data_IF_747423309894
#
_entry.id   IF_747423309894
#
_cell.length_a   1.000
_cell.length_b   1.000
_cell.length_c   1.000
_cell.angle_alpha   90.00
_cell.angle_beta   90.00
_cell.angle_gamma   90.00
#
_symmetry.space_group_name_H-M   'P 1'
#
loop_
_entity.id
_entity.type
_entity.pdbx_description
1 polymer ?
#
# COMPACT_ATOMS: atom_id res chain seq x y z
N UNK A 1 -12.45 -10.24 9.02
CA UNK A 1 -11.83 -11.34 10.22
C UNK A 1 -10.83 -10.56 11.15
N UNK A 2 -10.95 -10.77 12.53
CA UNK A 2 -9.99 -10.53 13.29
C UNK A 2 -9.41 -11.67 13.79
N UNK A 3 -7.64 -12.16 13.62
CA UNK A 3 -6.92 -12.11 14.09
C UNK A 3 -5.95 -11.89 15.49
N UNK A 4 -5.72 -12.42 16.29
CA UNK A 4 -4.97 -11.71 17.47
C UNK A 4 -3.48 -12.88 17.63
N UNK A 5 -2.77 -12.49 17.93
CA UNK A 5 -1.58 -13.38 18.44
C UNK A 5 -0.26 -14.22 17.67
N UNK A 6 -0.78 -13.50 16.30
CA UNK A 6 0.06 -13.88 15.33
C UNK A 6 1.51 -13.75 14.87
N UNK A 7 2.24 -14.45 14.48
CA UNK A 7 3.90 -13.74 13.92
C UNK A 7 3.26 -13.35 12.78
N UNK A 8 4.55 -12.04 12.50
CA UNK A 8 4.59 -11.26 11.56
C UNK A 8 5.80 -12.25 10.15
N UNK A 9 6.42 -13.44 10.76
CA UNK A 9 6.75 -14.57 10.11
C UNK A 9 6.05 -15.39 9.94
N UNK A 10 6.03 -15.43 8.45
CA UNK A 10 4.84 -16.09 7.83
C UNK A 10 3.77 -16.31 8.23
N UNK A 11 3.01 -16.29 9.41
CA UNK A 11 1.96 -17.23 9.86
C UNK A 11 0.90 -15.45 9.36
N UNK A 12 0.70 -14.54 9.12
CA UNK A 12 0.10 -13.35 8.62
C UNK A 12 -0.16 -14.22 7.24
N UNK A 13 0.84 -14.13 6.25
CA UNK A 13 0.57 -14.73 5.07
C UNK A 13 -0.06 -16.17 5.09
N UNK A 14 0.28 -16.72 5.55
CA UNK A 14 -0.35 -18.35 5.65
C UNK A 14 -1.72 -18.36 6.21
N UNK A 15 -1.96 -17.54 6.94
CA UNK A 15 -3.71 -17.88 7.53
C UNK A 15 -4.20 -17.01 6.30
N UNK A 16 -3.73 -15.62 5.98
CA UNK A 16 -4.26 -14.79 5.29
C UNK A 16 -4.89 -15.71 3.62
N UNK A 17 -4.02 -16.67 3.45
CA UNK A 17 -4.21 -17.80 2.41
C UNK A 17 -5.06 -19.48 2.45
N UNK A 18 -4.95 -19.28 3.89
CA UNK A 18 -5.90 -20.92 4.36
C UNK A 18 -7.33 -19.53 4.56
N UNK A 19 -7.25 -18.70 5.15
CA UNK A 19 -9.02 -18.02 5.33
C UNK A 19 -9.49 -17.76 3.47
N UNK A 20 -8.27 -17.66 2.73
CA UNK A 20 -8.81 -17.43 1.44
C UNK A 20 -9.07 -18.35 0.29
N UNK A 21 -8.33 -19.59 0.83
CA UNK A 21 -9.26 -21.23 -0.14
C UNK A 21 -10.49 -21.70 0.86
N UNK A 22 -10.56 -21.73 2.10
CA UNK A 22 -11.42 -22.13 2.99
C UNK A 22 -12.74 -21.22 2.58
N UNK A 23 -12.78 -19.69 1.88
CA UNK A 23 -13.94 -18.80 2.35
C UNK A 23 -14.62 -19.56 0.91
N UNK A 24 -16.42 -20.07 1.60
CA UNK A 24 -17.58 -20.25 0.40
C UNK A 24 -17.82 -19.26 -0.40
N UNK A 25 -17.62 -17.76 0.40
CA UNK A 25 -17.90 -16.44 -0.39
C UNK A 25 -16.66 -15.84 -0.59
N UNK A 26 -17.62 -14.75 -0.89
CA UNK A 26 -16.23 -13.52 -0.99
C UNK A 26 -15.25 -13.83 0.47
N UNK A 27 -14.19 -13.44 -0.09
CA UNK A 27 -12.51 -13.66 0.33
C UNK A 27 -12.97 -12.25 1.89
N UNK A 28 -12.86 -12.57 3.03
CA UNK A 28 -13.19 -11.46 4.31
C UNK A 28 -11.93 -10.61 4.09
N UNK A 29 -11.47 -9.73 4.70
CA UNK A 29 -10.82 -8.69 4.88
C UNK A 29 -10.25 -9.13 6.41
N UNK A 30 -9.11 -9.33 6.67
CA UNK A 30 -8.23 -10.07 7.34
C UNK A 30 -7.01 -8.83 8.46
N UNK A 31 -8.09 -8.45 9.68
CA UNK A 31 -7.34 -7.36 10.70
C UNK A 31 -6.66 -8.15 11.58
N UNK A 32 -5.08 -8.55 11.32
CA UNK A 32 -4.03 -9.04 12.37
C UNK A 32 -3.92 -8.15 14.01
N UNK A 33 -4.19 -8.87 14.84
CA UNK A 33 -3.47 -7.53 16.17
C UNK A 33 -2.89 -8.73 17.37
N UNK A 34 -2.51 -7.71 18.30
CA UNK A 34 -1.63 -8.25 19.13
C UNK A 34 -0.55 -9.05 18.46
N UNK A 35 0.41 -8.42 17.14
CA UNK A 35 1.27 -9.13 16.46
C UNK A 35 2.42 -9.42 17.37
N UNK A 36 2.83 -10.81 17.98
CA UNK A 36 4.14 -11.46 18.43
C UNK A 36 5.28 -10.21 18.03
N UNK A 37 6.12 -9.49 19.32
CA UNK A 37 7.32 -9.12 19.59
C UNK A 37 6.80 -7.53 18.65
N UNK A 38 5.50 -7.08 18.81
CA UNK A 38 4.74 -5.45 18.38
C UNK A 38 4.26 -5.24 19.54
N UNK A 39 4.45 -3.82 19.97
CA UNK A 39 3.46 -2.98 20.89
C UNK A 39 2.21 -2.82 20.40
N UNK A 40 0.93 -3.41 21.36
CA UNK A 40 -0.53 -2.99 21.19
C UNK A 40 -0.69 -1.73 20.44
N UNK A 41 -2.07 -2.06 19.46
CA UNK A 41 -1.95 -1.03 18.85
C UNK A 41 -1.63 -0.95 17.53
N UNK A 42 -0.47 -1.71 17.19
CA UNK A 42 -0.19 -1.85 15.87
C UNK A 42 -0.81 -2.90 15.00
N UNK A 43 -1.19 -3.13 13.73
CA UNK A 43 -2.16 -3.89 13.13
C UNK A 43 -1.74 -3.59 11.86
N UNK A 44 -2.16 -5.09 11.27
CA UNK A 44 -2.13 -5.28 9.99
C UNK A 44 -3.19 -5.68 8.91
N UNK A 45 -3.21 -4.75 7.78
CA UNK A 45 -4.93 -5.74 7.36
C UNK A 45 -4.21 -6.57 6.15
N UNK A 46 -4.80 -7.61 5.39
CA UNK A 46 -4.95 -8.12 4.64
C UNK A 46 -6.64 -8.31 3.60
N UNK A 47 -6.05 -8.46 2.34
CA UNK A 47 -7.63 -8.73 2.12
C UNK A 47 -8.40 -7.81 1.50
N UNK A 48 -8.31 -6.73 1.65
CA UNK A 48 -9.01 -5.53 1.87
C UNK A 48 -9.98 -5.37 0.72
N UNK A 49 -9.05 -5.57 -0.35
CA UNK A 49 -9.83 -5.19 -1.80
C UNK A 49 -10.81 -6.83 -2.57
N UNK A 50 -10.46 -7.71 -1.74
CA UNK A 50 -10.69 -9.10 -1.91
C UNK A 50 -12.27 -9.57 -2.13
N UNK A 51 -13.21 -8.55 -2.30
CA UNK A 51 -14.37 -8.50 -2.66
C UNK A 51 -15.05 -7.56 -3.44
N UNK A 52 -15.76 -7.63 -4.47
CA UNK A 52 -16.32 -6.50 -5.37
C UNK A 52 -17.02 -5.92 -4.40
N UNK A 53 -17.77 -6.13 -3.22
CA UNK A 53 -18.47 -5.20 -2.29
C UNK A 53 -17.68 -4.16 -1.73
N UNK A 54 -16.20 -4.67 -1.33
CA UNK A 54 -15.45 -3.24 -0.69
C UNK A 54 -14.65 -2.59 -1.78
N UNK A 55 -14.30 -3.33 -2.84
CA UNK A 55 -14.17 -2.39 -4.01
C UNK A 55 -15.08 -1.17 -4.30
N UNK A 56 -16.04 -1.51 -5.12
CA UNK A 56 -17.26 -0.71 -4.53
C UNK A 56 -17.84 0.07 -3.68
N UNK A 57 -17.56 -0.01 -2.35
CA UNK A 57 -17.22 0.56 -1.24
C UNK A 57 -15.86 1.93 -1.24
N UNK A 58 -14.50 1.49 -1.73
CA UNK A 58 -13.94 2.52 -1.66
C UNK A 58 -13.52 3.02 -2.63
N UNK A 59 -14.48 2.98 -3.64
CA UNK A 59 -14.26 3.93 -4.93
C UNK A 59 -15.83 4.53 -4.99
N UNK A 60 -16.23 4.13 -4.11
CA UNK A 60 -17.50 5.02 -3.59
C UNK A 60 -18.47 5.02 -4.67
N UNK A 61 -18.85 3.67 -4.77
CA UNK A 61 -20.06 2.65 -6.61
C UNK A 61 -20.63 2.10 -5.33
N UNK A 62 -22.21 2.10 -5.90
CA UNK A 62 -23.49 0.39 -5.51
C UNK A 62 -22.45 -0.27 -5.16
N UNK A 63 -22.96 -0.63 -4.11
CA UNK A 63 -22.08 -1.79 -3.01
C UNK A 63 -22.69 -3.15 -3.66
N UNK A 64 -23.78 -3.26 -4.49
CA UNK A 64 -24.86 -4.32 -5.18
C UNK A 64 -23.57 -4.52 -6.56
N UNK A 65 -23.39 -3.66 -7.36
CA UNK A 65 -22.11 -4.06 -8.56
C UNK A 65 -20.99 -4.94 -8.07
N UNK A 66 -21.17 -6.01 -8.77
CA UNK A 66 -20.22 -6.81 -9.23
C UNK A 66 -20.07 -7.24 -10.77
N UNK A 67 -18.69 -7.84 -10.98
CA UNK A 67 -18.06 -8.49 -12.46
C UNK A 67 -18.13 -6.71 -13.14
N UNK A 68 -18.49 -7.09 -14.67
CA UNK A 68 -18.02 -6.18 -15.37
C UNK A 68 -19.11 -4.80 -14.87
N UNK A 69 -20.15 -4.66 -14.47
CA UNK A 69 -20.95 -3.83 -13.76
C UNK A 69 -20.08 -2.97 -13.44
N UNK A 70 -19.39 -3.28 -12.52
CA UNK A 70 -18.43 -2.60 -11.48
C UNK A 70 -17.42 -1.94 -12.42
N UNK A 71 -16.94 -2.32 -13.41
CA UNK A 71 -16.26 -1.87 -13.98
C UNK A 71 -16.76 -0.69 -15.01
N UNK A 72 -17.82 -0.80 -15.81
CA UNK A 72 -18.42 0.06 -16.26
C UNK A 72 -18.83 1.03 -15.78
N UNK A 73 -19.42 1.31 -14.20
CA UNK A 73 -19.77 2.23 -13.52
C UNK A 73 -18.51 2.74 -12.98
N UNK A 74 -17.53 2.21 -12.89
CA UNK A 74 -15.75 2.66 -12.39
C UNK A 74 -15.45 3.72 -14.17
N UNK A 75 -15.64 3.39 -15.14
CA UNK A 75 -15.26 4.34 -16.40
C UNK A 75 -16.39 4.99 -16.20
N UNK A 76 -17.68 4.62 -16.29
CA UNK A 76 -18.31 6.12 -16.30
C UNK A 76 -18.35 7.14 -15.05
N UNK A 77 -17.59 6.91 -14.29
CA UNK A 77 -17.71 7.54 -13.05
C UNK A 77 -16.22 8.27 -13.43
N UNK A 78 -14.82 7.47 -13.88
CA UNK A 78 -13.70 8.46 -14.29
C UNK A 78 -13.77 9.18 -15.68
N UNK A 79 -14.73 9.06 -16.47
CA UNK A 79 -14.93 9.67 -17.63
C UNK A 79 -15.37 11.17 -17.24
N UNK A 80 -17.12 11.28 -16.11
CA UNK A 80 -17.50 12.44 -15.50
C UNK A 80 -17.08 13.32 -14.75
N UNK A 81 -15.37 12.71 -13.53
CA UNK A 81 -15.37 13.13 -13.03
C UNK A 81 -14.17 14.10 -13.08
N UNK A 82 -14.46 15.59 -12.00
CA UNK A 82 -13.98 16.22 -12.33
C UNK A 82 -12.82 16.64 -11.33
N UNK A 83 -11.61 16.55 -11.71
CA UNK A 83 -10.68 16.48 -10.30
C UNK A 83 -11.00 18.07 -9.29
N UNK A 84 -11.11 17.86 -8.17
CA UNK A 84 -10.86 18.66 -6.71
C UNK A 84 -9.42 18.81 -6.59
N UNK A 85 -9.05 20.57 -6.69
CA UNK A 85 -7.33 20.92 -6.66
C UNK A 85 -7.11 20.38 -5.24
N UNK A 86 -6.13 20.19 -4.93
CA UNK A 86 -5.82 19.48 -3.85
C UNK A 86 -5.22 20.52 -2.65
N UNK A 87 -5.76 20.80 -1.64
CA UNK A 87 -5.73 21.80 -0.51
C UNK A 87 -4.52 21.59 0.49
N UNK A 88 -3.62 22.35 0.47
CA UNK A 88 -2.33 22.26 1.52
C UNK A 88 -2.98 22.48 3.07
N UNK A 89 -2.97 21.04 3.63
CA UNK A 89 -3.07 21.98 5.41
C UNK A 89 -1.66 21.64 6.44
N UNK A 90 -1.74 22.02 7.53
CA UNK A 90 -0.69 22.05 8.24
C UNK A 90 -0.67 21.32 9.31
N UNK A 91 -2.08 20.41 9.57
CA UNK A 91 -2.73 19.79 10.56
C UNK A 91 -3.25 18.86 9.83
N UNK A 92 -3.18 17.31 10.45
CA UNK A 92 -3.88 16.43 9.72
C UNK A 92 -3.63 14.86 10.65
N UNK A 93 -3.98 13.81 10.94
CA UNK A 93 -4.11 12.77 10.90
C UNK A 93 -2.60 12.07 10.63
N UNK A 94 -2.15 12.16 9.48
CA UNK A 94 -0.77 11.46 9.20
C UNK A 94 0.08 12.69 9.80
N UNK A 95 0.02 14.07 10.43
CA UNK A 95 1.03 14.40 11.15
C UNK A 95 0.78 14.01 12.60
N UNK A 96 -0.12 13.21 13.03
CA UNK A 96 0.11 12.75 14.83
C UNK A 96 1.24 12.34 15.21
N UNK A 97 1.61 11.24 14.37
CA UNK A 97 3.02 10.23 14.84
C UNK A 97 4.05 10.62 13.93
N UNK A 98 4.98 11.54 13.86
CA UNK A 98 6.18 11.80 12.98
C UNK A 98 7.45 10.85 13.38
N UNK A 99 8.54 10.08 12.72
CA UNK A 99 10.00 10.14 13.01
C UNK A 99 10.44 10.74 11.58
N UNK A 100 11.93 11.50 12.61
CA UNK A 100 12.57 12.08 11.97
C UNK A 100 14.12 12.01 12.23
N UNK A 101 14.95 11.64 11.50
CA UNK A 101 16.23 11.70 11.77
C UNK A 101 16.59 10.39 12.70
N UNK A 102 17.28 10.31 13.62
CA UNK A 102 17.84 9.34 14.42
C UNK A 102 16.41 8.41 14.72
N UNK A 103 15.63 9.31 15.25
CA UNK A 103 14.24 7.82 15.61
C UNK A 103 13.24 7.32 13.99
N UNK A 104 13.82 7.63 13.04
CA UNK A 104 13.57 6.57 11.71
C UNK A 104 13.42 5.24 11.98
N UNK A 105 12.68 4.67 12.36
CA UNK A 105 12.67 3.16 12.62
C UNK A 105 11.62 2.45 11.87
N UNK A 106 11.95 1.88 10.79
CA UNK A 106 10.96 0.71 9.84
C UNK A 106 10.64 -0.33 10.50
N UNK A 107 11.49 -1.17 11.23
CA UNK A 107 11.19 -1.82 11.74
C UNK A 107 10.07 -2.04 13.54
N UNK A 108 9.96 -1.00 13.78
CA UNK A 108 8.65 -0.88 14.81
C UNK A 108 7.15 -0.96 13.91
N UNK A 109 7.24 -1.34 13.36
CA UNK A 109 6.26 -1.52 12.06
C UNK A 109 6.32 -3.36 12.37
N UNK A 110 4.75 -3.95 12.40
CA UNK A 110 4.79 -5.53 11.98
C UNK A 110 4.46 -5.98 10.51
N UNK A 111 5.79 -5.48 9.78
CA UNK A 111 6.23 -5.69 8.62
C UNK A 111 6.01 -7.28 8.39
N UNK A 112 5.08 -7.45 7.26
CA UNK A 112 5.45 -9.20 7.40
C UNK A 112 6.10 -9.73 6.39
N UNK A 113 6.78 -10.50 6.44
CA UNK A 113 7.40 -12.13 5.46
C UNK A 113 5.92 -12.82 4.93
N UNK A 114 5.63 -12.83 3.74
CA UNK A 114 4.67 -13.30 3.56
C UNK A 114 4.37 -14.61 2.95
N UNK A 115 5.81 -14.97 2.11
CA UNK A 115 6.13 -16.35 1.44
C UNK A 115 7.45 -16.31 1.75
N UNK A 116 7.78 -17.71 2.39
CA UNK A 116 8.96 -18.52 2.41
C UNK A 116 10.30 -18.10 1.70
N UNK A 117 10.00 -17.65 -0.06
CA UNK A 117 10.78 -17.51 -1.01
C UNK A 117 10.93 -16.12 -1.22
N UNK A 118 10.03 -15.06 -0.14
CA UNK A 118 10.01 -13.72 -0.18
C UNK A 118 11.64 -13.31 -0.27
N UNK A 119 12.12 -12.43 -0.80
CA UNK A 119 13.57 -12.02 -0.68
C UNK A 119 13.48 -11.20 0.69
N UNK A 120 12.11 -10.51 1.10
CA UNK A 120 12.72 -9.71 2.66
C UNK A 120 10.65 -9.57 2.98
N UNK A 121 11.13 -8.33 3.70
CA UNK A 121 9.65 -8.10 4.67
C UNK A 121 8.73 -6.72 3.32
N UNK A 122 7.57 -7.05 2.99
CA UNK A 122 7.13 -5.76 2.16
C UNK A 122 6.22 -4.97 2.92
N UNK A 123 6.45 -3.72 3.19
CA UNK A 123 5.68 -2.85 4.03
C UNK A 123 4.92 -1.90 2.95
N UNK A 124 5.21 -1.84 1.96
CA UNK A 124 4.31 -1.52 0.92
C UNK A 124 4.00 -2.52 -0.59
N UNK A 125 2.89 -3.52 -0.45
CA UNK A 125 2.23 -4.11 -1.31
C UNK A 125 1.20 -3.48 -2.07
N UNK A 126 -0.06 -2.65 -0.94
CA UNK A 126 -0.99 -2.16 -1.66
C UNK A 126 -0.68 -0.28 -1.06
N UNK A 127 0.72 0.00 -1.48
CA UNK A 127 0.92 1.55 -1.52
C UNK A 127 0.95 2.66 -2.48
N UNK A 128 0.95 3.59 -2.90
CA UNK A 128 1.10 4.51 -3.79
C UNK A 128 2.62 5.01 -3.12
N UNK A 129 3.07 5.21 -4.31
CA UNK A 129 4.67 5.82 -4.26
C UNK A 129 4.15 7.25 -5.35
N UNK A 130 4.43 8.21 -4.56
CA UNK A 130 4.35 9.40 -4.89
C UNK A 130 5.60 10.14 -5.61
N UNK A 131 5.63 10.77 -7.07
CA UNK A 131 6.89 11.16 -7.25
C UNK A 131 6.83 12.30 -8.16
N UNK A 132 7.70 13.21 -7.88
CA UNK A 132 7.57 14.84 -9.37
C UNK A 132 8.55 14.44 -10.73
N UNK A 133 8.33 14.90 -11.85
CA UNK A 133 9.21 15.11 -12.82
C UNK A 133 10.02 16.41 -12.44
N UNK A 134 11.38 16.49 -12.40
CA UNK A 134 12.14 17.70 -12.29
C UNK A 134 12.28 18.70 -13.03
N UNK A 135 11.55 18.49 -14.40
CA UNK A 135 11.60 19.17 -15.73
C UNK A 135 10.13 20.18 -15.53
N UNK A 136 9.12 19.00 -15.78
CA UNK A 136 8.23 19.44 -16.13
C UNK A 136 6.92 19.49 -14.72
N UNK A 137 7.16 19.20 -13.90
CA UNK A 137 7.06 19.46 -12.55
C UNK A 137 5.84 18.23 -12.59
N UNK A 138 4.97 17.66 -13.21
CA UNK A 138 4.03 16.74 -12.81
C UNK A 138 4.08 15.18 -12.16
N UNK A 139 3.18 14.83 -11.28
CA UNK A 139 3.45 14.57 -10.48
C UNK A 139 2.61 13.00 -10.69
N UNK A 140 3.62 11.68 -10.30
CA UNK A 140 2.81 10.31 -10.78
C UNK A 140 2.87 9.63 -9.54
N UNK A 141 1.77 9.10 -9.91
CA UNK A 141 1.01 8.17 -8.87
C UNK A 141 1.21 6.79 -9.22
N UNK A 142 2.07 6.15 -8.54
CA UNK A 142 2.33 4.27 -8.88
C UNK A 142 2.15 3.44 -7.63
N UNK A 143 2.32 2.64 -8.14
CA UNK A 143 1.87 0.97 -7.24
C UNK A 143 3.22 0.31 -7.25
N UNK A 144 4.24 0.70 -6.57
CA UNK A 144 5.53 0.03 -6.52
C UNK A 144 5.52 -0.68 -5.43
N UNK A 145 6.40 -1.73 -5.33
CA UNK A 145 6.62 -2.72 -3.89
C UNK A 145 7.74 -2.37 -2.82
N UNK A 146 7.62 -1.53 -2.06
CA UNK A 146 8.50 -1.25 -1.05
C UNK A 146 9.07 -2.53 -0.20
N UNK A 147 10.02 -2.84 -0.36
CA UNK A 147 10.48 -3.97 0.86
C UNK A 147 11.94 -3.51 1.92
N UNK A 148 11.19 -3.86 3.18
CA UNK A 148 12.48 -3.44 3.64
C UNK A 148 13.78 -3.96 3.68
N UNK A 149 14.94 -2.89 4.07
CA UNK A 149 16.18 -3.55 3.75
C UNK A 149 16.64 -3.87 5.55
N UNK A 150 16.02 -2.05 5.94
CA UNK A 150 16.80 -1.98 7.46
C UNK A 150 15.84 -1.15 8.12
N UNK A 151 16.58 -0.64 9.29
CA UNK A 151 15.61 -0.12 10.14
C UNK A 151 15.56 1.41 9.33
N UNK A 152 16.23 2.26 8.35
CA UNK A 152 16.43 3.49 7.97
C UNK A 152 15.66 3.44 6.04
N UNK A 153 15.97 2.26 5.70
CA UNK A 153 16.34 2.11 4.78
C UNK A 153 15.38 1.21 3.70
N UNK A 154 14.06 1.31 2.71
CA UNK A 154 13.63 0.31 1.99
C UNK A 154 14.16 -0.08 0.53
N UNK A 155 13.85 -0.95 -0.15
CA UNK A 155 13.86 -0.90 -1.95
C UNK A 155 12.60 -0.86 -2.31
N UNK A 156 12.39 0.07 -3.42
CA UNK A 156 11.38 0.57 -4.03
C UNK A 156 11.87 -0.47 -5.78
N UNK A 157 10.91 -1.01 -6.05
CA UNK A 157 10.84 -1.95 -7.40
C UNK A 157 10.24 -1.33 -8.46
N UNK A 158 10.71 -0.22 -9.25
CA UNK A 158 10.39 0.20 -10.26
C UNK A 158 10.46 -0.62 -11.96
N UNK A 159 9.59 -0.84 -12.40
CA UNK A 159 9.78 -1.55 -14.03
C UNK A 159 10.41 -0.29 -14.74
N UNK A 160 11.30 -1.09 -15.83
CA UNK A 160 11.49 -0.28 -16.94
C UNK A 160 10.83 0.59 -18.00
N UNK A 161 10.11 1.60 -18.17
CA UNK A 161 9.36 1.82 -18.75
C UNK A 161 7.82 3.06 -18.05
N UNK A 162 8.45 2.71 -17.01
CA UNK A 162 7.42 3.16 -16.23
C UNK A 162 7.51 4.72 -15.70
N UNK A 163 6.65 4.96 -15.45
CA UNK A 163 6.63 6.44 -15.11
C UNK A 163 7.74 7.11 -13.65
N UNK A 164 7.45 6.40 -12.92
CA UNK A 164 8.85 6.28 -11.65
C UNK A 164 10.09 6.25 -12.32
N UNK A 165 10.73 5.41 -13.40
CA UNK A 165 11.65 5.14 -14.18
C UNK A 165 12.19 6.40 -14.73
N UNK A 166 11.25 6.76 -15.76
CA UNK A 166 11.70 7.88 -16.46
C UNK A 166 12.05 9.50 -15.65
N UNK A 167 11.19 9.92 -14.91
CA UNK A 167 11.23 10.55 -14.00
C UNK A 167 12.69 10.56 -13.04
N UNK A 168 12.97 9.22 -12.65
CA UNK A 168 14.55 9.14 -11.78
C UNK A 168 15.39 9.39 -12.57
N UNK A 169 15.39 8.80 -13.97
CA UNK A 169 16.27 8.63 -15.07
C UNK A 169 16.96 10.51 -15.10
N UNK A 170 15.70 11.26 -15.26
CA UNK A 170 16.38 12.72 -15.08
C UNK A 170 16.94 13.32 -14.00
N UNK A 171 16.21 12.64 -12.83
CA UNK A 171 17.26 12.97 -11.82
C UNK A 171 18.15 12.52 -11.70
N UNK A 172 18.94 11.80 -12.31
CA UNK A 172 20.31 10.86 -12.30
C UNK A 172 21.29 11.50 -13.45
N UNK A 173 20.58 11.66 -14.37
CA UNK A 173 21.29 12.08 -15.48
C UNK A 173 21.49 13.81 -15.12
N UNK A 174 21.30 14.73 -14.21
CA UNK A 174 21.30 15.93 -13.55
C UNK A 174 22.24 15.78 -12.19
N UNK A 175 22.72 14.59 -11.59
CA UNK A 175 23.07 14.07 -10.54
C UNK A 175 22.77 14.57 -9.29
N UNK A 176 21.63 14.52 -9.18
CA UNK A 176 20.12 14.61 -8.31
C UNK A 176 20.04 13.47 -7.40
N UNK A 177 19.73 13.40 -5.97
CA UNK A 177 18.78 12.15 -6.10
C UNK A 177 16.97 11.81 -6.23
N UNK A 178 16.87 10.93 -6.76
CA UNK A 178 14.99 10.80 -6.68
C UNK A 178 14.46 10.89 -5.58
N UNK A 179 13.67 12.28 -5.28
CA UNK A 179 12.50 12.17 -4.57
C UNK A 179 11.46 11.31 -4.51
N UNK A 180 10.58 10.98 -3.48
CA UNK A 180 9.78 9.73 -3.31
C UNK A 180 9.16 10.02 -2.42
#
# INVERSE_FOLDING_TARGET
>A
KKVDGVDWNLEMGTLSELIARESKGPVPAVLFDNIKGYPKGYRTLFAQNASFKRMALNLGLPMDLANLDLVRALRQKLTTHQPIPAKTVTKGPILENVMSGNDVNLLKFPVPLIHELDGGRFIGTACLVITRDPEEGWVNFGAYRGMVQDEKSMSCYILPGKHGTIQRSKYFEKGKHYPE
#
